data_IF_829650809410
#
_entry.id   IF_829650809410
#
_cell.length_a   1.000
_cell.length_b   1.000
_cell.length_c   1.000
_cell.angle_alpha   90.00
_cell.angle_beta   90.00
_cell.angle_gamma   90.00
#
_symmetry.space_group_name_H-M   'P 1'
#
loop_
_entity.id
_entity.type
_entity.pdbx_description
1 polymer ?
#
# COMPACT_ATOMS: atom_id res chain seq x y z
N UNK A 1 -7.49 25.69 -9.97
CA UNK A 1 -6.43 24.36 -10.48
C UNK A 1 -6.46 24.00 -8.73
N UNK A 2 -6.41 23.08 -8.65
CA UNK A 2 -6.26 21.88 -7.07
C UNK A 2 -5.23 22.27 -6.38
N UNK A 3 -5.30 22.93 -5.46
CA UNK A 3 -3.64 23.25 -4.19
C UNK A 3 -2.88 21.70 -3.95
N UNK A 4 -3.03 20.78 -4.53
CA UNK A 4 -2.72 19.26 -3.80
C UNK A 4 -1.15 18.91 -4.71
N UNK A 5 -0.59 18.30 -4.21
CA UNK A 5 0.79 17.79 -4.35
C UNK A 5 0.35 16.31 -5.43
N UNK A 6 1.08 15.75 -6.60
CA UNK A 6 0.62 14.73 -6.85
C UNK A 6 1.02 13.72 -6.12
N UNK A 7 1.71 13.18 -4.76
CA UNK A 7 1.84 12.54 -4.02
C UNK A 7 0.43 12.87 -3.46
N UNK A 8 -0.56 13.72 -3.27
CA UNK A 8 -1.49 13.34 -2.23
C UNK A 8 -2.75 12.81 -3.14
N UNK A 9 -2.53 13.37 -4.30
CA UNK A 9 -3.81 12.87 -5.63
C UNK A 9 -3.36 11.31 -5.80
N UNK A 10 -2.06 10.80 -5.96
CA UNK A 10 -2.02 9.40 -5.81
C UNK A 10 -2.20 8.94 -4.81
N UNK A 11 -2.28 8.89 -3.49
CA UNK A 11 -2.76 8.36 -2.55
C UNK A 11 -4.28 8.28 -2.55
N UNK A 12 -4.93 9.53 -2.80
CA UNK A 12 -6.47 9.27 -3.32
C UNK A 12 -6.97 8.34 -4.57
N UNK A 13 -6.28 8.47 -5.54
CA UNK A 13 -6.24 7.48 -6.75
C UNK A 13 -6.30 6.06 -6.20
N UNK A 14 -4.82 5.57 -5.20
CA UNK A 14 -4.64 4.40 -4.73
C UNK A 14 -5.86 4.03 -3.91
N UNK A 15 -6.48 4.58 -2.75
CA UNK A 15 -7.50 4.51 -2.36
C UNK A 15 -8.78 4.06 -2.98
N UNK A 16 -9.05 5.03 -4.16
CA UNK A 16 -10.41 4.83 -5.01
C UNK A 16 -10.38 3.44 -5.91
N UNK A 17 -8.93 3.20 -6.02
CA UNK A 17 -8.43 1.87 -6.86
C UNK A 17 -8.56 0.37 -5.83
N UNK A 18 -8.14 0.49 -4.54
CA UNK A 18 -8.64 0.12 -3.55
C UNK A 18 -10.05 -0.66 -3.34
N UNK A 19 -10.90 0.54 -3.36
CA UNK A 19 -12.37 0.47 -3.41
C UNK A 19 -12.86 -0.19 -4.14
N UNK A 20 -12.60 0.31 -5.34
CA UNK A 20 -12.95 -0.26 -6.68
C UNK A 20 -13.02 -2.05 -6.84
N UNK A 21 -11.67 -2.05 -6.34
CA UNK A 21 -11.23 -3.98 -6.08
C UNK A 21 -12.31 -4.03 -5.19
N UNK A 22 -12.13 -3.65 -4.20
CA UNK A 22 -13.34 -4.26 -2.32
C UNK A 22 -14.63 -4.38 -3.57
N UNK A 23 -15.43 -3.33 -4.28
CA UNK A 23 -16.61 -3.61 -4.75
C UNK A 23 -16.46 -4.16 -5.82
N UNK A 24 -15.54 -4.93 -6.23
CA UNK A 24 -15.52 -6.12 -7.44
C UNK A 24 -15.15 -5.79 -8.89
N UNK A 25 -15.33 -4.48 -9.09
CA UNK A 25 -14.64 -3.41 -10.43
C UNK A 25 -12.84 -4.13 -10.78
N UNK A 26 -12.35 -5.06 -10.42
CA UNK A 26 -11.35 -5.59 -10.71
C UNK A 26 -10.62 -5.01 -11.61
N UNK A 27 -10.83 -5.17 -12.83
CA UNK A 27 -9.99 -4.26 -14.24
C UNK A 27 -9.63 -3.04 -13.83
N UNK A 28 -10.75 -1.68 -13.96
CA UNK A 28 -11.01 -0.51 -13.61
C UNK A 28 -10.35 -0.18 -12.02
N UNK A 29 -10.41 -1.30 -11.12
CA UNK A 29 -10.00 -0.77 -9.74
C UNK A 29 -8.53 -0.78 -9.85
N UNK A 30 -7.56 -1.95 -10.27
CA UNK A 30 -6.60 -1.95 -10.73
C UNK A 30 -5.84 -1.31 -11.24
N UNK A 31 -6.57 -0.50 -12.49
CA UNK A 31 -5.97 0.71 -12.90
C UNK A 31 -5.64 1.79 -12.41
N UNK A 32 -6.80 1.98 -11.47
CA UNK A 32 -6.76 3.06 -10.93
C UNK A 32 -5.73 3.61 -9.93
N UNK A 33 -5.43 2.50 -8.59
CA UNK A 33 -4.72 1.85 -8.00
C UNK A 33 -3.01 2.24 -8.88
N UNK A 34 -3.01 1.75 -9.76
CA UNK A 34 -1.40 1.57 -10.61
C UNK A 34 -1.36 3.22 -11.29
N UNK A 35 -2.34 3.76 -11.82
CA UNK A 35 -2.28 5.53 -11.49
C UNK A 35 -1.99 6.39 -10.12
N UNK A 36 -2.16 5.95 -9.25
CA UNK A 36 -1.97 6.53 -7.54
C UNK A 36 -0.62 6.18 -7.60
N UNK A 37 -0.07 4.97 -7.73
CA UNK A 37 0.80 4.52 -7.50
C UNK A 37 2.11 5.40 -8.52
N UNK A 38 1.80 5.44 -9.83
CA UNK A 38 2.04 6.22 -10.07
C UNK A 38 2.72 7.59 -10.22
N UNK A 39 1.63 8.58 -9.73
CA UNK A 39 1.46 9.81 -9.49
C UNK A 39 2.87 9.54 -8.14
N UNK A 40 2.34 9.04 -7.19
CA UNK A 40 3.26 8.92 -5.91
C UNK A 40 4.98 8.91 -6.44
N UNK A 41 4.95 8.17 -6.96
CA UNK A 41 6.34 7.49 -7.92
C UNK A 41 7.05 8.81 -8.39
N UNK A 42 6.38 9.49 -9.45
CA UNK A 42 6.44 10.51 -10.22
C UNK A 42 6.78 11.73 -9.30
N UNK A 43 5.88 12.18 -8.00
CA UNK A 43 6.19 13.14 -7.13
C UNK A 43 7.78 12.29 -6.55
N UNK A 44 8.20 11.72 -6.24
CA UNK A 44 9.47 11.24 -5.24
C UNK A 44 10.08 11.65 -6.46
N UNK A 45 10.04 11.01 -7.46
CA UNK A 45 11.40 11.75 -8.23
C UNK A 45 11.30 13.17 -9.13
N UNK A 46 10.30 14.03 -8.66
CA UNK A 46 10.83 15.38 -8.64
C UNK A 46 10.98 15.91 -7.63
N UNK A 47 11.25 15.14 -6.16
CA UNK A 47 11.49 15.82 -5.16
C UNK A 47 12.92 15.18 -4.49
N UNK A 48 13.78 14.14 -5.45
CA UNK A 48 14.84 13.88 -5.31
C UNK A 48 15.51 13.90 -7.17
N UNK A 49 15.85 15.38 -7.73
CA UNK A 49 16.26 14.84 -8.73
C UNK A 49 17.63 14.73 -8.63
N UNK A 50 18.18 14.33 -8.06
CA UNK A 50 19.80 13.75 -7.84
C UNK A 50 20.02 12.44 -8.35
N UNK A 51 18.77 12.32 -8.00
CA UNK A 51 18.18 10.66 -8.18
C UNK A 51 18.39 10.55 -9.47
N UNK A 52 19.91 9.46 -9.93
CA UNK A 52 19.85 9.01 -11.13
C UNK A 52 20.06 7.76 -11.78
N UNK A 53 19.75 6.94 -10.15
CA UNK A 53 20.00 5.42 -10.66
C UNK A 53 18.85 4.35 -11.01
N UNK A 54 19.14 3.47 -11.65
CA UNK A 54 18.69 2.46 -11.96
C UNK A 54 16.95 1.91 -11.13
N UNK A 55 16.18 1.00 -11.64
CA UNK A 55 15.36 0.06 -10.56
C UNK A 55 15.65 -0.52 -9.60
N UNK A 56 17.51 -1.16 -9.48
CA UNK A 56 17.90 -1.50 -8.36
C UNK A 56 17.89 -0.56 -7.49
N UNK A 57 18.95 0.58 -7.58
CA UNK A 57 19.06 1.16 -7.16
C UNK A 57 17.59 2.00 -6.40
N UNK A 58 16.69 2.40 -6.91
CA UNK A 58 15.34 2.63 -6.14
C UNK A 58 14.86 1.77 -5.43
N UNK A 59 15.33 0.75 -5.62
CA UNK A 59 14.40 -0.76 -4.78
C UNK A 59 15.13 -0.57 -3.33
N UNK A 60 16.43 -0.64 -3.32
CA UNK A 60 17.23 -0.06 -2.68
C UNK A 60 16.93 1.12 -1.45
N UNK A 61 16.93 2.24 -2.13
CA UNK A 61 16.27 3.23 -1.70
C UNK A 61 15.11 2.87 -0.35
N UNK A 62 13.70 2.44 -1.52
CA UNK A 62 12.41 2.38 -1.15
C UNK A 62 12.44 1.75 0.06
N UNK A 63 13.79 0.64 0.10
CA UNK A 63 14.24 -0.64 1.42
C UNK A 63 14.21 0.41 2.76
N UNK A 64 15.49 1.31 2.16
CA UNK A 64 16.32 2.38 3.01
C UNK A 64 15.07 2.94 3.79
N UNK A 65 14.36 3.65 3.12
CA UNK A 65 13.25 4.49 3.70
C UNK A 65 12.44 3.71 4.43
N UNK A 66 11.73 2.71 4.18
CA UNK A 66 10.93 1.83 5.02
C UNK A 66 11.62 1.64 6.43
N UNK A 67 12.78 1.35 6.55
CA UNK A 67 13.57 0.35 7.39
C UNK A 67 13.41 1.81 8.34
N UNK A 68 13.75 2.89 8.06
CA UNK A 68 14.09 3.91 8.97
C UNK A 68 12.91 4.58 9.62
N UNK A 69 11.31 4.46 8.72
CA UNK A 69 10.25 4.53 9.41
C UNK A 69 9.40 3.74 9.68
N UNK A 70 9.73 2.49 10.10
CA UNK A 70 8.99 1.33 10.76
C UNK A 70 10.15 0.86 12.09
N UNK A 71 10.23 2.09 12.71
CA UNK A 71 11.44 1.76 13.94
C UNK A 71 10.39 1.47 15.16
N UNK A 72 9.13 1.27 15.29
CA UNK A 72 8.65 1.01 16.06
C UNK A 72 8.16 -0.44 16.26
N UNK A 73 8.66 -1.29 17.32
CA UNK A 73 8.00 -2.61 17.40
C UNK A 73 6.71 -3.06 17.21
N UNK A 74 5.72 -2.27 18.01
CA UNK A 74 4.33 -2.58 18.00
C UNK A 74 3.64 -1.81 16.63
N UNK A 75 4.16 -1.26 15.41
CA UNK A 75 3.62 -0.66 14.56
C UNK A 75 4.51 -2.01 13.53
N UNK A 76 5.55 -2.55 13.48
CA UNK A 76 5.94 -3.63 12.75
C UNK A 76 4.91 -4.98 13.24
N UNK A 77 4.74 -5.25 14.14
CA UNK A 77 3.84 -5.74 15.05
C UNK A 77 2.54 -6.48 13.87
N UNK A 78 2.15 -5.01 13.77
CA UNK A 78 0.45 -4.76 13.28
C UNK A 78 0.72 -4.88 11.95
N UNK A 79 1.85 -4.72 10.61
CA UNK A 79 2.09 -4.86 9.60
C UNK A 79 2.61 -6.11 9.55
N UNK A 80 2.85 -6.75 10.17
CA UNK A 80 3.25 -8.41 10.52
C UNK A 80 1.84 -9.28 10.49
N UNK A 81 0.99 -8.94 11.00
CA UNK A 81 -0.14 -9.32 10.78
C UNK A 81 -0.90 -8.59 9.38
N UNK A 82 -0.94 -6.98 9.39
CA UNK A 82 -1.99 -6.53 8.45
C UNK A 82 -1.21 -7.21 6.68
N UNK A 83 -0.22 -7.21 6.81
CA UNK A 83 0.29 -8.11 5.22
C UNK A 83 -0.06 -8.92 4.87
N UNK A 84 -0.62 -9.95 5.63
CA UNK A 84 -0.93 -11.23 5.05
C UNK A 84 -2.34 -11.28 5.05
N UNK A 85 -3.03 -10.31 5.53
CA UNK A 85 -4.36 -10.35 5.92
C UNK A 85 -4.49 -9.87 4.74
N UNK A 86 -4.11 -8.14 4.06
CA UNK A 86 -4.15 -7.65 3.04
C UNK A 86 -4.10 -8.21 1.58
N UNK A 87 -2.78 -9.58 1.91
CA UNK A 87 -2.58 -10.15 0.55
C UNK A 87 -3.61 -11.59 0.43
N UNK A 88 -4.05 -11.80 1.40
CA UNK A 88 -4.62 -13.16 1.03
C UNK A 88 -5.98 -12.38 0.89
N UNK A 89 -6.39 -11.23 1.85
CA UNK A 89 -8.09 -10.32 1.37
C UNK A 89 -8.08 -10.05 0.09
N UNK A 90 -6.80 -9.58 -0.68
CA UNK A 90 -6.98 -8.97 -2.36
C UNK A 90 -7.21 -10.46 -3.14
N UNK A 91 -6.28 -11.72 -2.70
CA UNK A 91 -6.57 -12.52 -3.78
C UNK A 91 -7.83 -13.35 -3.61
N UNK A 92 -8.21 -12.97 -2.48
CA UNK A 92 -9.75 -13.63 -2.26
C UNK A 92 -10.91 -12.69 -2.75
N UNK A 93 -10.80 -11.31 -2.95
CA UNK A 93 -11.34 -10.79 -3.69
C UNK A 93 -11.29 -10.90 -5.13
N UNK A 94 -9.86 -11.22 -5.70
CA UNK A 94 -10.16 -11.98 -7.00
C UNK A 94 -10.69 -13.10 -7.29
N UNK A 95 -10.51 -13.81 -6.19
CA UNK A 95 -10.92 -15.65 -6.60
C UNK A 95 -12.43 -15.42 -6.49
N UNK A 96 -13.19 -14.08 -6.09
CA UNK A 96 -14.37 -13.98 -5.68
C UNK A 96 -15.50 -12.86 -5.98
N UNK A 97 -16.73 -12.75 -6.03
CA UNK A 97 -17.80 -11.83 -6.00
C UNK A 97 -18.65 -11.55 -5.19
N UNK A 98 -19.65 -10.44 -5.36
CA UNK A 98 -20.93 -10.49 -4.36
C UNK A 98 -21.81 -11.34 -4.73
N UNK A 99 -21.95 -11.39 -6.12
CA UNK A 99 -23.12 -12.63 -7.18
C UNK A 99 -22.72 -13.92 -7.08
N UNK A 100 -20.87 -14.45 -7.28
CA UNK A 100 -20.78 -15.50 -7.34
C UNK A 100 -20.57 -16.50 -5.77
N UNK A 101 -19.84 -15.67 -5.05
CA UNK A 101 -19.09 -16.66 -3.97
C UNK A 101 -19.40 -15.39 -3.04
N UNK A 102 -20.49 -14.93 -1.93
CA UNK A 102 -20.52 -13.72 -1.25
C UNK A 102 -19.84 -13.69 -0.32
N UNK A 103 -19.93 -15.05 0.58
CA UNK A 103 -19.30 -15.86 2.32
C UNK A 103 -17.65 -15.56 1.68
N UNK A 104 -16.89 -15.46 0.36
CA UNK A 104 -16.31 -15.78 0.02
C UNK A 104 -15.33 -14.57 -0.07
N UNK A 105 -16.09 -13.70 -0.75
CA UNK A 105 -16.15 -12.11 -0.64
C UNK A 105 -16.14 -11.27 0.37
N UNK A 106 -16.98 -11.92 1.21
CA UNK A 106 -17.36 -11.17 2.36
C UNK A 106 -15.90 -11.04 3.58
N UNK A 107 -15.72 -11.97 3.61
CA UNK A 107 -14.71 -12.71 4.88
C UNK A 107 -13.26 -12.57 3.98
N UNK A 108 -13.39 -12.15 2.64
CA UNK A 108 -11.61 -11.18 1.81
C UNK A 108 -11.63 -9.90 2.07
N UNK A 109 -13.15 -9.35 2.09
CA UNK A 109 -12.97 -8.16 1.76
C UNK A 109 -13.17 -7.79 3.84
N UNK A 110 -13.22 -8.70 4.66
CA UNK A 110 -13.41 -8.22 5.98
C UNK A 110 -11.75 -8.43 5.89
N UNK A 111 -11.26 -9.45 6.12
CA UNK A 111 -9.41 -10.00 5.95
C UNK A 111 -8.59 -8.58 5.76
N UNK A 112 -9.15 -8.10 3.82
CA UNK A 112 -8.45 -6.63 3.34
C UNK A 112 -8.84 -6.03 4.26
N UNK A 113 -10.13 -5.25 4.68
CA UNK A 113 -10.21 -4.08 5.75
C UNK A 113 -9.35 -4.13 6.78
N UNK A 114 -9.26 -5.46 7.58
CA UNK A 114 -8.85 -5.50 8.92
C UNK A 114 -7.62 -5.26 8.86
N UNK A 115 -6.48 -6.02 7.54
CA UNK A 115 -5.25 -5.59 7.35
C UNK A 115 -4.87 -4.38 7.61
N UNK A 116 -5.70 -3.49 6.41
CA UNK A 116 -5.08 -2.16 6.37
C UNK A 116 -5.64 -1.35 7.91
N UNK A 117 -6.64 -1.99 8.81
CA UNK A 117 -7.31 -0.82 9.44
C UNK A 117 -5.60 -1.14 11.00
N UNK A 118 -5.52 -2.50 10.54
CA UNK A 118 -4.24 -2.86 11.69
C UNK A 118 -2.96 -2.14 11.12
N UNK A 119 -2.59 -1.50 9.77
CA UNK A 119 -1.61 -1.19 9.56
C UNK A 119 -1.43 0.63 9.62
N UNK A 120 -2.94 1.01 9.14
CA UNK A 120 -3.13 2.41 9.74
C UNK A 120 -3.12 2.80 11.08
N UNK A 121 -3.62 2.12 11.50
CA UNK A 121 -3.63 1.90 13.51
C UNK A 121 -2.15 2.06 13.61
N UNK A 122 -1.15 1.17 13.37
CA UNK A 122 0.26 1.14 13.51
C UNK A 122 0.75 2.33 13.30
N UNK A 123 0.95 3.22 12.24
CA UNK A 123 1.04 4.31 11.78
C UNK A 123 0.65 5.45 12.69
N UNK A 124 -1.09 5.35 12.53
CA UNK A 124 -1.79 6.85 13.43
C UNK A 124 -1.11 6.58 15.06
N UNK A 125 -0.96 5.98 15.58
CA UNK A 125 -0.97 5.34 16.87
C UNK A 125 0.89 5.14 17.35
N UNK A 126 1.70 4.56 17.10
CA UNK A 126 2.21 3.77 17.52
C UNK A 126 3.89 4.77 16.39
N UNK A 127 3.81 5.12 15.26
CA UNK A 127 4.91 5.82 14.45
C UNK A 127 4.41 7.27 14.62
N UNK A 128 3.07 7.70 14.52
CA UNK A 128 2.71 8.94 14.66
C UNK A 128 3.11 9.60 13.30
N UNK A 129 2.95 8.98 12.13
CA UNK A 129 3.45 9.23 11.28
C UNK A 129 2.47 9.10 10.46
N UNK A 130 2.38 9.57 8.75
CA UNK A 130 1.53 9.10 7.63
C UNK A 130 2.57 7.77 7.05
N UNK A 131 1.20 6.86 6.68
CA UNK A 131 2.07 5.76 6.03
C UNK A 131 3.07 5.77 5.44
N UNK A 132 4.10 4.97 4.67
CA UNK A 132 5.78 5.62 4.22
C UNK A 132 5.40 5.32 2.75
N UNK A 133 4.31 4.87 1.86
CA UNK A 133 3.83 4.60 0.72
C UNK A 133 2.98 5.97 0.16
N UNK A 134 2.99 6.91 1.26
CA UNK A 134 1.97 8.39 1.18
C UNK A 134 3.28 8.96 0.10
N UNK A 135 4.50 8.81 0.84
CA UNK A 135 5.54 9.87 0.20
C UNK A 135 6.42 8.79 -0.71
N UNK A 136 6.63 7.86 -0.85
CA UNK A 136 7.22 6.24 -1.52
C UNK A 136 6.70 5.24 -1.72
N UNK A 137 6.28 5.30 -3.32
CA UNK A 137 5.09 4.36 -3.57
C UNK A 137 5.55 2.41 -3.73
N UNK A 138 6.92 2.58 -3.95
CA UNK A 138 7.50 1.61 -3.87
C UNK A 138 7.36 0.64 -1.88
N UNK A 139 7.20 1.61 -1.18
CA UNK A 139 6.85 1.18 0.57
C UNK A 139 5.70 0.25 0.40
N UNK A 140 4.40 0.27 -0.98
CA UNK A 140 3.13 -0.66 -0.79
C UNK A 140 3.45 -2.18 -0.79
N UNK A 141 4.95 -1.90 -1.48
CA UNK A 141 5.80 -3.47 -1.78
C UNK A 141 6.59 -4.16 -0.94
N UNK A 142 7.60 -2.82 -0.25
CA UNK A 142 8.78 -2.84 0.79
C UNK A 142 8.39 -4.08 1.92
N UNK A 143 7.30 -3.81 2.22
CA UNK A 143 6.51 -4.28 3.78
C UNK A 143 6.67 -6.11 3.51
N UNK A 144 5.77 -6.24 2.32
CA UNK A 144 6.21 -7.83 2.25
C UNK A 144 7.37 -8.57 1.74
N UNK A 145 8.40 -7.73 1.21
CA UNK A 145 9.57 -8.19 1.15
C UNK A 145 10.72 -8.14 2.50
N UNK A 146 10.54 -7.40 3.05
CA UNK A 146 10.95 -6.72 4.39
C UNK A 146 10.88 -8.34 4.98
N UNK A 147 9.39 -8.55 5.35
CA UNK A 147 9.31 -9.54 6.54
C UNK A 147 10.06 -11.11 5.97
N UNK A 148 9.39 -11.45 4.60
CA UNK A 148 10.26 -12.56 3.70
C UNK A 148 11.86 -12.93 3.51
N UNK A 149 12.87 -11.57 3.77
CA UNK A 149 13.74 -11.22 3.51
C UNK A 149 14.46 -11.19 4.86
N UNK A 150 14.03 -11.15 6.30
CA UNK A 150 14.31 -11.74 7.86
C UNK A 150 14.30 -13.20 8.19
N UNK A 151 13.78 -14.20 7.10
CA UNK A 151 13.59 -15.36 7.15
C UNK A 151 15.04 -16.02 6.34
#
# INVERSE_FOLDING_TARGET
MSGWSEAKRGVVLAGLGMAGLAVGLKGPGVAVFAAGARLIERDWRRRHPEFRGGMRERWAEALRFYRETHENPTNRLLHQIGIPLILGGVGGLFLSSPRRRPSVWLTSLGAFAAGWAANLVGHAVFERRAPAFSEDALSFVAGPVWYLSRC
#
